data_IF_346367137084
#
_entry.id   IF_346367137084
#
_cell.length_a   1.000
_cell.length_b   1.000
_cell.length_c   1.000
_cell.angle_alpha   90.00
_cell.angle_beta   90.00
_cell.angle_gamma   90.00
#
_symmetry.space_group_name_H-M   'P 1'
#
loop_
_entity.id
_entity.type
_entity.pdbx_description
1 polymer ?
#
# COMPACT_ATOMS: atom_id res chain seq x y z
N UNK A 1 17.12 -19.06 -4.51
CA UNK A 1 15.92 -19.29 -3.32
C UNK A 1 15.89 -17.44 -3.33
N UNK A 2 14.79 -16.72 -4.22
CA UNK A 2 14.13 -15.10 -3.66
C UNK A 2 13.95 -15.25 -2.38
N UNK A 3 14.22 -15.01 -1.31
CA UNK A 3 13.54 -14.34 -0.44
C UNK A 3 12.60 -13.39 -0.44
N UNK A 4 11.50 -13.75 -0.08
CA UNK A 4 10.39 -12.37 -0.23
C UNK A 4 11.21 -10.79 0.60
N UNK A 5 11.48 -10.35 -0.41
CA UNK A 5 11.96 -8.91 0.62
C UNK A 5 11.26 -7.97 1.25
N UNK A 6 10.66 -7.70 2.55
CA UNK A 6 9.42 -7.13 3.05
C UNK A 6 10.45 -5.84 2.77
N UNK A 7 10.16 -4.68 2.44
CA UNK A 7 10.36 -3.35 1.90
C UNK A 7 9.92 -2.46 3.22
N UNK A 8 10.31 -1.68 3.87
CA UNK A 8 9.83 -1.08 4.84
C UNK A 8 9.75 0.58 4.25
N UNK A 9 8.28 0.70 4.77
CA UNK A 9 7.64 1.91 3.91
C UNK A 9 7.67 2.96 5.18
N UNK A 10 7.76 3.78 4.96
CA UNK A 10 7.68 5.21 6.10
C UNK A 10 6.57 5.84 5.40
N UNK A 11 5.61 5.97 6.50
CA UNK A 11 4.28 7.53 6.29
C UNK A 11 4.09 7.92 6.86
N UNK A 12 3.98 9.20 6.88
CA UNK A 12 3.53 10.69 7.35
C UNK A 12 2.00 9.90 7.56
N UNK A 13 1.25 10.14 8.50
CA UNK A 13 -0.43 10.16 9.14
C UNK A 13 -0.74 10.87 9.93
N UNK A 14 -2.09 11.24 9.83
CA UNK A 14 -2.31 12.08 10.94
C UNK A 14 -2.82 11.10 12.24
N UNK A 15 -2.87 11.84 13.47
CA UNK A 15 -3.07 11.32 14.87
C UNK A 15 -4.39 10.77 14.51
N UNK A 16 -5.13 11.10 13.90
CA UNK A 16 -7.04 10.59 14.04
C UNK A 16 -6.70 9.07 12.94
N UNK A 17 -5.89 9.43 11.96
CA UNK A 17 -5.87 8.03 11.09
C UNK A 17 -4.85 7.14 11.62
N UNK A 18 -3.91 7.24 12.48
CA UNK A 18 -3.31 6.37 13.40
C UNK A 18 -4.15 5.80 14.72
N UNK A 19 -4.81 6.36 14.97
CA UNK A 19 -6.08 6.05 16.21
C UNK A 19 -6.72 5.40 15.20
N UNK A 20 -7.40 5.05 14.05
CA UNK A 20 -8.41 4.50 13.38
C UNK A 20 -7.70 3.42 13.10
N UNK A 21 -6.96 3.43 12.90
CA UNK A 21 -5.65 1.93 12.43
C UNK A 21 -5.48 1.05 13.37
N UNK A 22 -5.32 1.89 14.57
CA UNK A 22 -5.14 0.87 15.93
C UNK A 22 -6.54 0.52 16.11
N UNK A 23 -7.76 1.05 16.36
CA UNK A 23 -9.04 0.73 16.85
C UNK A 23 -9.58 -0.50 16.00
N UNK A 24 -9.18 -0.42 14.74
CA UNK A 24 -9.61 -1.17 13.71
C UNK A 24 -8.57 -2.86 13.66
N UNK A 25 -7.30 -2.25 14.42
CA UNK A 25 -6.55 -3.66 14.81
C UNK A 25 -7.09 -4.27 15.60
N UNK A 26 -7.41 -3.52 16.91
CA UNK A 26 -7.50 -4.22 18.10
C UNK A 26 -9.55 -5.31 17.88
N UNK A 27 -10.65 -4.43 16.68
CA UNK A 27 -11.43 -5.32 16.33
C UNK A 27 -11.11 -5.95 15.21
N UNK A 28 -10.32 -6.13 14.92
CA UNK A 28 -9.84 -7.53 14.28
C UNK A 28 -8.48 -8.24 14.66
N UNK A 29 -8.38 -8.17 15.69
CA UNK A 29 -7.20 -9.13 16.36
C UNK A 29 -6.00 -9.23 16.19
N UNK A 30 -5.71 -8.25 15.55
CA UNK A 30 -4.47 -8.20 15.38
C UNK A 30 -3.32 -8.07 15.87
N UNK A 31 -2.50 -8.68 15.34
CA UNK A 31 -0.85 -8.97 16.23
C UNK A 31 -0.07 -7.42 16.42
N UNK A 32 -0.23 -6.74 14.85
CA UNK A 32 0.38 -5.52 14.85
C UNK A 32 0.13 -4.49 13.94
N UNK A 33 0.55 -3.65 14.39
CA UNK A 33 0.17 -2.50 13.51
C UNK A 33 0.66 -2.42 11.85
N UNK A 34 1.82 -3.19 12.09
CA UNK A 34 2.19 -3.57 10.26
C UNK A 34 1.11 -4.45 9.52
N UNK A 35 1.04 -5.22 10.33
CA UNK A 35 -0.02 -5.92 9.81
C UNK A 35 -1.66 -5.62 9.99
N UNK A 36 -1.85 -5.16 10.66
CA UNK A 36 -2.72 -4.07 10.42
C UNK A 36 -3.29 -3.21 9.11
N UNK A 37 -1.86 -2.24 9.22
CA UNK A 37 -1.51 -1.61 7.65
C UNK A 37 -1.68 -2.56 6.33
N UNK A 38 -1.32 -3.81 6.21
CA UNK A 38 -0.99 -4.36 5.09
C UNK A 38 -2.10 -4.93 4.94
N UNK A 39 -2.61 -5.24 6.18
CA UNK A 39 -4.53 -5.89 5.27
C UNK A 39 -5.19 -5.04 4.69
N UNK A 40 -5.20 -3.55 5.61
CA UNK A 40 -5.67 -2.35 4.70
C UNK A 40 -5.37 -2.12 3.43
N UNK A 41 -4.19 -2.11 3.24
CA UNK A 41 -3.58 -1.91 1.93
C UNK A 41 -4.17 -3.12 1.10
N UNK A 42 -4.24 -4.40 1.55
CA UNK A 42 -4.87 -5.20 0.59
C UNK A 42 -6.20 -5.35 0.20
N UNK A 43 -6.96 -4.81 0.95
CA UNK A 43 -8.50 -4.54 1.20
C UNK A 43 -8.46 -3.42 -0.03
N UNK A 44 -8.21 -2.39 0.27
CA UNK A 44 -7.80 -1.45 -0.31
C UNK A 44 -8.05 -1.80 -1.66
N UNK A 45 -6.38 -2.04 -2.05
CA UNK A 45 -6.40 -2.93 -3.43
C UNK A 45 -7.72 -3.77 -3.94
N UNK A 46 -7.61 -4.60 -3.51
CA UNK A 46 -8.63 -5.21 -4.12
C UNK A 46 -10.18 -4.50 -4.15
N UNK A 47 -10.20 -4.18 -3.35
CA UNK A 47 -11.50 -2.98 -3.42
C UNK A 47 -11.42 -1.80 -4.95
N UNK A 48 -10.45 -1.56 -5.11
CA UNK A 48 -10.60 -0.78 -6.34
C UNK A 48 -10.06 -1.53 -7.61
N UNK A 49 -9.79 -2.81 -7.33
CA UNK A 49 -10.43 -3.90 -8.38
C UNK A 49 -8.54 -3.85 -8.89
N UNK A 50 -7.79 -3.70 -8.20
CA UNK A 50 -6.19 -3.75 -8.60
C UNK A 50 -5.65 -5.15 -7.98
N UNK A 51 -5.38 -5.48 -9.54
CA UNK A 51 -4.49 -7.27 -8.72
C UNK A 51 -3.71 -6.50 -8.43
N UNK A 52 -2.71 -7.43 -7.52
CA UNK A 52 -1.63 -7.62 -6.71
C UNK A 52 -0.90 -8.31 -7.49
N UNK A 53 -0.45 -7.88 -8.97
CA UNK A 53 0.42 -8.42 -9.79
C UNK A 53 1.29 -9.34 -9.33
N UNK A 54 1.23 -10.83 -9.29
CA UNK A 54 3.36 -11.53 -8.75
C UNK A 54 4.17 -11.32 -9.40
N UNK A 55 4.82 -9.89 -8.80
CA UNK A 55 6.05 -9.75 -8.98
C UNK A 55 7.17 -10.40 -10.13
N UNK A 56 6.73 -9.81 -11.62
CA UNK A 56 7.65 -9.75 -12.53
C UNK A 56 7.27 -8.32 -13.21
N UNK A 57 6.62 -7.77 -13.18
CA UNK A 57 6.19 -6.54 -14.28
C UNK A 57 6.96 -5.43 -13.81
N UNK A 58 8.19 -4.75 -14.59
CA UNK A 58 8.81 -4.03 -13.88
C UNK A 58 8.36 -3.15 -14.05
N UNK A 59 8.87 -2.18 -12.23
CA UNK A 59 8.13 -1.25 -12.23
C UNK A 59 8.47 0.13 -13.04
N UNK A 60 8.97 0.55 -14.42
CA UNK A 60 8.80 0.86 -15.41
C UNK A 60 7.24 1.42 -15.69
N UNK A 61 6.30 1.10 -15.34
CA UNK A 61 5.31 0.66 -16.38
C UNK A 61 4.01 1.62 -15.83
N UNK A 62 4.58 1.80 -14.23
CA UNK A 62 3.87 2.49 -13.54
C UNK A 62 4.24 4.24 -13.98
N UNK A 63 4.19 4.68 -14.90
CA UNK A 63 4.35 6.03 -15.18
C UNK A 63 3.12 7.05 -14.77
N UNK A 64 3.00 7.30 -14.05
CA UNK A 64 1.96 8.67 -13.11
C UNK A 64 2.17 9.80 -13.40
N UNK A 65 3.18 10.07 -14.35
CA UNK A 65 3.02 11.78 -14.92
C UNK A 65 2.84 11.66 -16.34
N UNK A 66 1.75 12.57 -16.83
CA UNK A 66 1.53 12.53 -17.89
C UNK A 66 2.17 14.10 -18.15
N UNK A 67 3.10 13.66 -18.87
CA UNK A 67 3.99 15.48 -18.89
C UNK A 67 3.26 15.66 -20.32
N UNK A 68 2.32 16.97 -19.96
CA UNK A 68 1.42 17.81 -20.35
C UNK A 68 2.86 18.67 -21.12
N UNK A 69 2.02 17.97 -22.66
CA UNK A 69 2.85 18.93 -24.02
C UNK A 69 2.65 20.45 -23.79
N UNK A 70 3.32 21.61 -23.96
CA UNK A 70 3.02 22.46 -24.65
C UNK A 70 4.08 22.65 -25.59
N UNK A 71 3.83 23.11 -26.83
CA UNK A 71 4.06 23.75 -28.41
C UNK A 71 5.35 23.84 -28.27
N UNK A 72 5.61 23.17 -29.36
CA UNK A 72 6.09 24.39 -30.85
C UNK A 72 6.56 23.34 -31.89
#
# INVERSE_FOLDING_TARGET
MYRERNERLQIMVAQEELNAIDDWRFRQRMPSRASAVRELLRRGLQAEGVEIAASHEKSSDFGVIKKRGPNE
#
